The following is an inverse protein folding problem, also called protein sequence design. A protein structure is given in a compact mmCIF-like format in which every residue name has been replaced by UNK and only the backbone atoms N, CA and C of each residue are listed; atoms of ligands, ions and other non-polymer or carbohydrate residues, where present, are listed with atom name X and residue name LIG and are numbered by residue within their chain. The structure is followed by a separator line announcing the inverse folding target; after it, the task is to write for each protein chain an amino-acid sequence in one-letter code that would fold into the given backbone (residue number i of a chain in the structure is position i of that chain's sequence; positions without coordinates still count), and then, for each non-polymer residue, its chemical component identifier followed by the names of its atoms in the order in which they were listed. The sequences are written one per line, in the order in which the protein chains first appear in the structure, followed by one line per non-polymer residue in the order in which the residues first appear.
data_IF_322530551603
#
_entry.id   IF_322530551603
#
_cell.length_a   1.000
_cell.length_b   1.000
_cell.length_c   1.000
_cell.angle_alpha   90.00
_cell.angle_beta   90.00
_cell.angle_gamma   90.00
#
_symmetry.space_group_name_H-M   'P 1'
#
loop_
_entity.id
_entity.type
_entity.pdbx_description
1 polymer ?
#
# COMPACT_ATOMS: atom_id res chain seq x y z
N UNK A 1 7.22 1.39 2.22
CA UNK A 1 6.53 1.78 3.09
C UNK A 1 4.94 1.56 3.72
N UNK A 2 4.52 1.03 5.14
CA UNK A 2 3.78 0.57 4.68
C UNK A 2 2.82 1.02 5.95
N UNK A 3 1.57 1.46 5.31
CA UNK A 3 0.45 2.35 6.51
C UNK A 3 -0.51 1.88 6.68
N UNK A 4 -1.51 1.73 8.21
CA UNK A 4 -1.98 0.92 8.32
C UNK A 4 -3.05 1.38 8.58
N UNK A 5 -4.22 1.60 8.07
CA UNK A 5 -5.44 2.96 8.26
C UNK A 5 -6.78 2.55 9.05
N UNK A 6 -6.61 3.83 10.03
CA UNK A 6 -7.47 3.76 10.90
C UNK A 6 -8.72 4.29 10.54
N UNK A 7 -10.25 4.55 11.44
CA UNK A 7 -11.35 5.35 10.78
C UNK A 7 -11.29 6.38 10.68
N UNK A 8 -10.14 7.41 11.74
CA UNK A 8 -9.89 8.37 11.97
C UNK A 8 -8.66 8.86 10.66
N UNK A 9 -8.08 8.24 10.17
CA UNK A 9 -6.66 8.46 9.14
C UNK A 9 -6.87 8.19 7.82
N UNK A 10 -8.38 7.36 7.52
CA UNK A 10 -8.64 7.34 6.37
C UNK A 10 -8.45 8.02 5.03
N UNK A 11 -9.33 9.16 4.90
CA UNK A 11 -8.94 10.29 4.18
C UNK A 11 -7.28 10.58 3.99
N UNK A 12 -6.65 10.97 5.30
CA UNK A 12 -5.07 11.12 4.87
C UNK A 12 -4.24 9.89 4.51
N UNK A 13 -4.31 9.30 4.77
CA UNK A 13 -3.24 7.84 4.48
C UNK A 13 -4.05 7.50 2.85
N UNK A 14 -5.16 7.50 2.11
CA UNK A 14 -5.18 7.32 0.97
C UNK A 14 -4.83 8.36 -0.11
N UNK A 15 -4.83 9.65 0.58
CA UNK A 15 -5.17 10.92 -0.65
C UNK A 15 -3.48 11.70 0.02
N UNK A 16 -3.39 12.26 1.09
CA UNK A 16 -2.44 13.11 1.64
C UNK A 16 -0.61 12.45 2.06
N UNK A 17 -0.79 11.48 2.43
CA UNK A 17 0.79 10.98 2.34
C UNK A 17 1.35 10.25 0.81
N UNK A 18 0.13 9.95 0.46
CA UNK A 18 0.51 9.26 -0.66
C UNK A 18 1.68 10.40 -2.06
N UNK A 19 1.31 11.70 -1.82
CA UNK A 19 2.10 12.75 -2.33
C UNK A 19 3.27 12.79 -1.60
N UNK A 20 3.29 13.09 -0.21
CA UNK A 20 4.29 13.45 0.42
C UNK A 20 5.37 12.36 0.05
N UNK A 21 4.93 11.10 0.05
CA UNK A 21 5.84 10.02 -0.10
C UNK A 21 6.07 9.28 -1.37
N UNK A 22 5.62 10.00 -2.60
CA UNK A 22 6.29 9.68 -4.07
C UNK A 22 7.17 11.27 -4.15
N UNK A 23 6.76 12.26 -3.07
CA UNK A 23 8.17 13.38 -3.32
C UNK A 23 9.36 12.86 -2.36
N UNK A 24 9.13 12.04 -1.74
CA UNK A 24 10.08 11.96 -1.01
C UNK A 24 11.30 10.79 -1.15
N UNK A 25 10.48 10.31 -2.37
CA UNK A 25 11.56 8.95 -3.16
C UNK A 25 11.21 7.80 -2.57
N UNK A 26 9.85 7.89 -1.85
CA UNK A 26 9.77 6.06 -2.12
C UNK A 26 9.76 5.44 -3.10
N UNK A 27 9.63 4.59 -3.35
CA UNK A 27 9.34 3.82 -4.42
C UNK A 27 8.24 2.70 -4.55
N UNK A 28 7.73 2.18 -3.46
CA UNK A 28 6.24 1.11 -3.32
C UNK A 28 5.95 1.84 -1.81
N UNK A 29 4.60 2.33 -1.74
CA UNK A 29 3.50 2.70 -0.91
C UNK A 29 2.76 1.53 -1.10
N UNK A 30 2.35 0.81 0.44
CA UNK A 30 1.48 0.16 0.97
C UNK A 30 0.29 0.84 2.39
N UNK A 31 -1.00 0.91 1.58
CA UNK A 31 -2.38 1.31 2.32
C UNK A 31 -3.15 -0.24 2.96
N UNK A 32 -2.91 -0.23 4.00
CA UNK A 32 -4.07 -1.17 4.37
C UNK A 32 -4.62 -1.37 5.30
N UNK A 33 -6.31 -1.22 4.62
CA UNK A 33 -7.50 -1.35 5.53
C UNK A 33 -7.94 -2.09 6.54
N UNK A 34 -7.65 -2.14 7.68
CA UNK A 34 -8.44 -4.12 8.29
C UNK A 34 -9.76 -4.06 8.20
N UNK A 35 -10.66 -2.59 8.16
CA UNK A 35 -11.91 -2.73 8.00
C UNK A 35 -13.13 -3.00 6.74
N UNK A 36 -11.88 -3.34 6.10
CA UNK A 36 -12.28 -3.73 4.20
C UNK A 36 -11.48 -4.54 4.33
N UNK A 37 -11.05 -5.39 4.74
CA UNK A 37 -9.87 -6.54 4.58
C UNK A 37 -9.16 -6.31 3.37
N UNK A 38 -8.84 -4.97 3.04
CA UNK A 38 -7.87 -4.43 1.42
C UNK A 38 -6.64 -4.30 1.55
N UNK A 39 -5.67 -4.27 0.71
CA UNK A 39 -4.46 -3.53 0.49
C UNK A 39 -4.34 -3.02 -0.86
N UNK A 40 -4.54 -1.75 -0.90
CA UNK A 40 -3.84 -0.71 -1.48
C UNK A 40 -2.08 -0.60 -2.10
N UNK A 41 -1.68 -1.38 -3.09
CA UNK A 41 -0.55 -0.89 -3.24
C UNK A 41 0.11 0.14 -4.58
N UNK A 42 0.48 1.38 -4.15
CA UNK A 42 1.48 2.44 -5.22
C UNK A 42 2.52 1.89 -5.61
N UNK A 43 2.55 1.02 -6.61
CA UNK A 43 4.58 1.70 -7.15
C UNK A 43 4.09 2.83 -8.15
N UNK A 44 5.60 3.05 -7.28
CA UNK A 44 5.63 4.51 -8.11
C UNK A 44 6.78 4.54 -9.59
N UNK A 45 7.74 3.22 -9.03
CA UNK A 45 8.88 3.20 -10.14
C UNK A 45 7.66 2.99 -11.24
N UNK A 46 6.99 2.24 -11.52
CA UNK A 46 5.94 1.43 -12.71
C UNK A 46 4.91 2.14 -12.74
N UNK A 47 4.41 3.18 -12.10
CA UNK A 47 3.26 4.17 -12.07
C UNK A 47 1.66 3.71 -11.53
N UNK A 48 2.43 2.57 -11.19
CA UNK A 48 0.77 1.56 -10.89
C UNK A 48 0.19 1.34 -9.49
N UNK A 49 -0.68 0.68 -9.52
CA UNK A 49 -1.72 0.53 -8.53
C UNK A 49 -2.72 -0.72 -8.23
N UNK A 50 -2.11 -1.11 -7.55
CA UNK A 50 -3.12 -2.30 -7.25
C UNK A 50 -3.77 -2.56 -6.06
N UNK A 51 -4.61 -3.65 -5.97
CA UNK A 51 -5.43 -3.96 -5.02
C UNK A 51 -5.63 -5.52 -4.32
N UNK A 52 -5.64 -5.44 -3.15
CA UNK A 52 -5.50 -7.13 -3.28
C UNK A 52 -6.52 -7.41 -1.46
N UNK A 53 -7.24 -8.15 -1.69
CA UNK A 53 -7.80 -8.89 -0.53
C UNK A 53 -6.48 -9.61 0.13
N UNK A 54 -7.02 -9.83 1.68
CA UNK A 54 -6.10 -10.40 2.96
C UNK A 54 -6.40 -11.68 2.37
N UNK A 55 -6.63 -12.38 2.12
CA UNK A 55 -6.63 -14.05 1.29
C UNK A 55 -5.56 -14.07 0.30
N UNK A 56 -5.15 -12.67 -0.47
CA UNK A 56 -4.48 -12.97 -1.23
C UNK A 56 -2.77 -12.96 -0.99
N UNK A 57 -1.98 -13.99 -1.50
CA UNK A 57 -0.37 -13.96 -1.15
C UNK A 57 -0.19 -12.49 -2.28
N UNK A 58 0.17 -11.52 -1.86
CA UNK A 58 0.63 -10.28 -2.21
C UNK A 58 2.35 -10.06 -2.76
N UNK A 59 2.77 -9.58 -4.24
CA UNK A 59 3.92 -9.42 -4.19
C UNK A 59 4.81 -8.38 -3.85
N UNK A 60 5.86 -8.28 -3.66
CA UNK A 60 6.38 -7.12 -3.24
C UNK A 60 7.32 -6.55 -4.80
N UNK A 61 6.99 -5.29 -4.79
CA UNK A 61 6.72 -5.43 -6.58
C UNK A 61 8.25 -4.28 -6.10
N UNK A 62 9.06 -3.77 -6.02
CA UNK A 62 10.14 -3.86 -5.23
C UNK A 62 11.24 -4.57 -4.64
N UNK A 63 11.16 -5.72 -4.90
CA UNK A 63 11.97 -7.03 -4.27
C UNK A 63 11.22 -8.04 -5.26
N UNK A 64 12.10 -8.74 -5.88
CA UNK A 64 11.80 -9.97 -6.70
C UNK A 64 11.89 -11.24 -6.04
N UNK A 65 10.94 -11.51 -5.79
CA UNK A 65 10.48 -13.23 -5.31
C UNK A 65 10.26 -13.14 -3.84
N UNK A 66 9.84 -11.97 -3.58
CA UNK A 66 9.21 -11.70 -2.19
C UNK A 66 7.73 -11.23 -2.56
N UNK A 67 6.88 -12.35 -1.55
CA UNK A 67 5.50 -11.69 -1.06
C UNK A 67 5.35 -11.79 0.54
N UNK A 68 3.90 -10.66 0.54
CA UNK A 68 3.77 -10.89 2.04
C UNK A 68 2.01 -11.52 2.06
N UNK A 69 1.78 -11.88 3.11
CA UNK A 69 0.61 -12.43 3.20
C UNK A 69 0.08 -11.49 4.65
N UNK A 70 -1.50 -10.73 4.59
CA UNK A 70 -1.37 -10.81 5.61
C UNK A 70 -3.05 -11.34 6.51
N UNK A 71 -2.45 -12.00 7.65
CA UNK A 71 -3.24 -12.71 8.58
C UNK A 71 -4.08 -11.96 9.86
#
# INVERSE_FOLDING_TARGET
MIEIVSLGSKQMDYYKKLFQYRTAGVREYWVVDPERELVTIYNFEKDSMEEYSFDKEIPVGIYEGVSLKID
#
